data_IF_431570579588
#
_entry.id   IF_431570579588
#
_cell.length_a   1.000
_cell.length_b   1.000
_cell.length_c   1.000
_cell.angle_alpha   90.00
_cell.angle_beta   90.00
_cell.angle_gamma   90.00
#
_symmetry.space_group_name_H-M   'P 1'
#
loop_
_entity.id
_entity.type
_entity.pdbx_description
1 polymer ?
#
# COMPACT_ATOMS: atom_id res chain seq x y z
N UNK A 1 -26.97 24.57 -5.84
CA UNK A 1 -25.42 24.76 -5.80
C UNK A 1 -24.75 24.42 -4.73
N UNK A 2 -25.22 24.91 -3.48
CA UNK A 2 -24.88 25.20 -1.81
C UNK A 2 -24.73 23.74 -1.79
N UNK A 3 -25.27 22.82 -1.43
CA UNK A 3 -25.40 21.70 -1.20
C UNK A 3 -24.28 20.81 -1.66
N UNK A 4 -24.39 20.89 -2.78
CA UNK A 4 -22.97 19.78 -3.56
C UNK A 4 -21.73 20.05 -2.86
N UNK A 5 -21.50 21.71 -2.74
CA UNK A 5 -20.11 21.82 -1.81
C UNK A 5 -20.33 21.35 -0.84
N UNK A 6 -21.49 21.59 0.28
CA UNK A 6 -21.05 21.11 1.59
C UNK A 6 -21.03 19.08 1.58
N UNK A 7 -21.87 18.70 0.51
CA UNK A 7 -21.43 17.23 0.43
C UNK A 7 -20.36 16.86 -0.29
N UNK A 8 -19.43 17.56 -0.81
CA UNK A 8 -17.90 17.58 -1.37
C UNK A 8 -17.33 17.47 0.32
N UNK A 9 -17.20 18.72 1.23
CA UNK A 9 -16.14 19.18 2.28
C UNK A 9 -16.29 17.60 2.87
N UNK A 10 -17.81 17.51 3.06
CA UNK A 10 -18.18 16.45 4.28
C UNK A 10 -17.57 14.65 3.64
N UNK A 11 -17.06 14.47 2.53
CA UNK A 11 -17.02 13.20 1.95
C UNK A 11 -15.60 13.75 1.90
N UNK A 12 -14.65 14.53 1.84
CA UNK A 12 -13.26 15.18 1.90
C UNK A 12 -12.69 14.76 3.72
N UNK A 13 -13.74 15.28 4.28
CA UNK A 13 -13.13 15.36 5.83
C UNK A 13 -13.37 13.80 6.27
N UNK A 14 -14.27 13.37 5.80
CA UNK A 14 -14.06 11.33 5.99
C UNK A 14 -12.92 10.82 5.55
N UNK A 15 -12.65 11.15 4.28
CA UNK A 15 -11.62 10.79 3.30
C UNK A 15 -10.11 10.67 3.88
N UNK A 16 -10.07 12.00 4.32
CA UNK A 16 -8.83 12.62 4.80
C UNK A 16 -8.33 11.67 6.41
N UNK A 17 -9.31 11.51 6.94
CA UNK A 17 -9.23 10.44 8.42
C UNK A 17 -8.73 9.48 8.31
N UNK A 18 -9.29 8.32 6.94
CA UNK A 18 -9.00 7.09 6.63
C UNK A 18 -7.87 7.06 5.94
N UNK A 19 -7.39 8.13 4.84
CA UNK A 19 -5.92 8.42 4.47
C UNK A 19 -5.03 8.57 5.16
N UNK A 20 -5.88 9.60 6.13
CA UNK A 20 -4.06 9.35 7.10
C UNK A 20 -3.76 8.50 8.26
N UNK A 21 -4.79 7.21 8.63
CA UNK A 21 -4.92 6.03 9.32
C UNK A 21 -3.81 5.20 8.43
N UNK A 22 -4.67 5.33 7.01
CA UNK A 22 -3.80 3.82 6.20
C UNK A 22 -2.50 4.41 6.13
N UNK A 23 -2.12 5.35 5.55
CA UNK A 23 -0.64 6.16 5.42
C UNK A 23 -0.24 5.57 6.82
N UNK A 24 -0.54 6.12 8.12
CA UNK A 24 0.53 5.89 9.15
C UNK A 24 0.67 4.25 9.19
N UNK A 25 -0.29 3.59 9.14
CA UNK A 25 -0.15 1.65 8.93
C UNK A 25 0.70 1.33 7.78
N UNK A 26 0.74 2.23 6.40
CA UNK A 26 1.84 2.06 5.56
C UNK A 26 2.87 2.04 5.93
N UNK A 27 3.15 3.30 6.26
CA UNK A 27 4.51 3.44 6.84
C UNK A 27 5.33 2.40 7.95
N UNK A 28 4.01 1.87 9.44
CA UNK A 28 4.90 0.68 10.21
C UNK A 28 5.01 -0.23 9.31
N UNK A 29 4.06 -0.56 8.25
CA UNK A 29 4.57 -2.27 7.92
C UNK A 29 5.22 -2.31 6.89
N UNK A 30 5.55 -0.89 6.28
CA UNK A 30 7.00 -1.28 5.51
C UNK A 30 7.43 -0.75 6.14
N UNK A 31 8.44 -0.19 7.08
CA UNK A 31 9.43 -0.20 7.99
C UNK A 31 9.33 -1.69 9.00
N UNK A 32 8.47 -2.97 9.26
CA UNK A 32 8.35 -3.58 9.67
C UNK A 32 8.86 -4.72 8.84
N UNK A 33 8.63 -4.71 7.70
CA UNK A 33 8.90 -5.40 6.34
C UNK A 33 10.29 -5.20 5.85
N UNK A 34 10.74 -3.87 6.13
CA UNK A 34 12.27 -3.33 5.76
C UNK A 34 13.45 -4.52 7.04
N UNK A 35 13.05 -5.15 7.69
CA UNK A 35 14.06 -5.54 8.74
C UNK A 35 14.57 -6.76 8.04
N UNK A 36 13.75 -7.39 6.75
CA UNK A 36 14.80 -8.69 6.58
C UNK A 36 15.42 -8.33 4.80
N UNK A 37 16.30 -8.75 4.26
CA UNK A 37 16.68 -8.44 3.28
C UNK A 37 15.76 -8.33 2.00
N UNK A 38 14.82 -9.52 1.74
CA UNK A 38 13.79 -9.88 1.23
C UNK A 38 12.95 -8.58 0.97
N UNK A 39 12.37 -8.57 2.55
CA UNK A 39 11.20 -7.35 2.60
C UNK A 39 11.65 -6.08 2.17
N UNK A 40 13.02 -5.85 2.51
CA UNK A 40 13.38 -4.04 2.04
C UNK A 40 12.76 -3.62 0.58
N UNK A 41 12.59 -4.72 -0.43
CA UNK A 41 12.07 -4.95 -1.76
C UNK A 41 10.99 -4.15 -1.52
N UNK A 42 10.01 -4.37 -0.80
CA UNK A 42 8.65 -4.85 -0.91
C UNK A 42 7.97 -3.27 0.28
N UNK A 43 9.11 -3.46 1.46
CA UNK A 43 9.33 -2.46 2.76
C UNK A 43 8.99 -0.72 2.07
N UNK A 44 10.20 -0.70 1.16
CA UNK A 44 10.68 0.84 0.19
C UNK A 44 9.12 1.21 -0.50
N UNK A 45 9.05 0.16 -1.23
CA UNK A 45 8.05 1.14 -2.16
C UNK A 45 6.18 1.46 -0.95
N UNK A 46 5.90 0.48 -0.24
CA UNK A 46 5.27 0.78 0.66
C UNK A 46 5.76 1.73 1.58
N UNK A 47 6.84 2.11 1.98
CA UNK A 47 6.57 3.31 2.72
C UNK A 47 6.68 4.31 2.18
N UNK A 48 7.09 4.37 0.51
CA UNK A 48 6.93 5.46 -0.11
C UNK A 48 5.65 6.25 -0.55
N UNK A 49 4.74 4.92 -0.84
CA UNK A 49 3.51 4.70 -0.77
C UNK A 49 2.29 6.00 0.33
N UNK A 50 3.07 5.17 1.27
CA UNK A 50 1.80 5.72 2.82
C UNK A 50 2.88 7.07 2.76
N UNK A 51 4.21 7.74 2.39
CA UNK A 51 4.09 9.03 2.50
C UNK A 51 3.47 9.91 1.77
N UNK A 52 3.27 9.49 0.60
CA UNK A 52 2.47 9.68 -0.48
C UNK A 52 1.10 10.11 -0.25
N UNK A 53 0.15 9.13 0.26
CA UNK A 53 -0.72 9.00 1.02
C UNK A 53 -1.36 10.18 1.52
N UNK A 54 -0.22 10.17 2.90
CA UNK A 54 -0.45 11.12 3.86
C UNK A 54 -0.06 12.33 3.17
N UNK A 55 0.62 13.13 2.46
CA UNK A 55 1.04 14.48 2.05
C UNK A 55 -0.55 14.16 0.79
N UNK A 56 -1.68 13.68 0.48
CA UNK A 56 -2.89 13.59 0.24
C UNK A 56 -3.54 14.11 1.06
N UNK A 57 -3.83 13.17 2.42
CA UNK A 57 -4.66 13.94 3.70
C UNK A 57 -4.23 15.39 3.58
N UNK A 58 -3.09 15.31 3.86
CA UNK A 58 -2.80 16.59 4.49
C UNK A 58 -2.92 18.00 3.39
N UNK A 59 -3.13 17.88 2.34
CA UNK A 59 -3.57 18.87 1.13
C UNK A 59 -5.36 18.86 1.33
N UNK A 60 -5.68 17.73 1.29
CA UNK A 60 -7.54 17.56 1.46
C UNK A 60 -7.52 18.31 2.58
N UNK A 61 -6.89 18.73 4.05
CA UNK A 61 -6.87 18.97 4.96
C UNK A 61 -6.76 20.73 4.32
N UNK A 62 -5.68 21.22 4.02
CA UNK A 62 -5.84 22.21 3.45
C UNK A 62 -6.79 22.79 2.68
N UNK A 63 -7.66 22.01 1.55
CA UNK A 63 -8.21 22.31 0.83
C UNK A 63 -9.72 22.69 2.08
N UNK A 64 -10.07 21.95 2.50
CA UNK A 64 -11.35 22.04 3.89
C UNK A 64 -11.09 23.71 4.48
N UNK A 65 -9.39 23.57 5.00
CA UNK A 65 -9.64 24.96 6.14
C UNK A 65 -9.31 26.40 4.66
N UNK A 66 -8.98 26.28 3.66
CA UNK A 66 -8.57 27.46 2.55
C UNK A 66 -9.72 27.73 1.77
N UNK A 67 -9.85 27.18 1.40
CA UNK A 67 -10.85 26.54 -0.10
C UNK A 67 -10.50 26.63 -1.21
N UNK A 68 -9.01 26.89 -1.30
CA UNK A 68 -8.75 26.81 -2.88
C UNK A 68 -8.42 25.41 -3.37
N UNK A 69 -8.88 25.61 -4.38
CA UNK A 69 -8.42 24.33 -5.47
C UNK A 69 -7.39 23.88 -5.85
N UNK A 70 -6.65 24.28 -5.62
CA UNK A 70 -5.12 24.37 -5.63
C UNK A 70 -4.63 23.38 -5.16
N UNK A 71 -5.23 23.41 -3.31
CA UNK A 71 -4.51 21.84 -2.85
C UNK A 71 -5.51 20.60 -2.93
N UNK A 72 -6.97 21.07 -3.58
CA UNK A 72 -7.54 19.81 -3.98
C UNK A 72 -6.75 18.86 -5.09
N UNK A 73 -6.81 19.72 -6.09
CA UNK A 73 -5.69 19.37 -7.40
C UNK A 73 -4.38 18.68 -7.14
N UNK A 74 -3.63 19.42 -6.24
CA UNK A 74 -2.27 18.50 -5.65
C UNK A 74 -2.90 17.38 -4.28
N UNK A 75 -3.86 17.08 -3.69
CA UNK A 75 -4.16 16.34 -3.04
C UNK A 75 -4.51 15.14 -3.96
N UNK A 76 -5.00 15.21 -5.07
CA UNK A 76 -5.88 14.23 -6.00
C UNK A 76 -4.09 13.51 -6.85
N UNK A 77 -3.16 14.11 -7.23
CA UNK A 77 -2.18 14.31 -7.94
C UNK A 77 -1.54 13.52 -6.87
N UNK A 78 -1.22 13.28 -5.50
CA UNK A 78 -0.52 12.57 -4.53
C UNK A 78 -1.58 11.53 -4.35
N UNK A 79 -2.52 11.33 -4.57
CA UNK A 79 -3.13 10.03 -3.86
C UNK A 79 -3.11 9.39 -5.42
N UNK A 80 -3.04 9.79 -6.77
CA UNK A 80 -2.62 8.92 -8.25
C UNK A 80 -1.65 8.38 -7.97
N UNK A 81 -0.23 9.29 -6.92
CA UNK A 81 0.81 8.67 -7.33
C UNK A 81 1.02 7.69 -6.18
N UNK A 82 0.58 7.54 -4.99
CA UNK A 82 0.04 6.39 -4.03
C UNK A 82 -0.23 5.29 -4.50
N UNK A 83 -0.95 5.68 -5.80
CA UNK A 83 -1.61 3.91 -6.65
C UNK A 83 -0.54 3.49 -7.58
N UNK A 84 0.45 4.50 -7.66
CA UNK A 84 1.43 4.07 -8.73
C UNK A 84 2.31 3.25 -7.97
N UNK A 85 2.45 3.70 -6.54
CA UNK A 85 3.63 2.79 -5.88
C UNK A 85 2.46 1.00 -5.30
N UNK A 86 1.42 1.29 -4.34
CA UNK A 86 0.86 -0.03 -4.76
C UNK A 86 0.72 -0.90 -5.39
N UNK A 87 0.74 -0.25 -6.91
CA UNK A 87 0.44 -1.02 -8.65
C UNK A 87 1.63 -1.86 -8.59
N UNK A 88 2.82 -0.95 -8.49
CA UNK A 88 4.11 -1.57 -7.96
C UNK A 88 4.00 -2.89 -7.09
N UNK A 89 3.70 -2.97 -6.04
CA UNK A 89 3.72 -3.76 -4.61
C UNK A 89 2.70 -4.78 -5.12
N UNK A 90 1.54 -4.71 -5.70
CA UNK A 90 0.74 -5.93 -6.41
C UNK A 90 1.47 -6.75 -7.12
N UNK A 91 2.35 -6.42 -7.98
CA UNK A 91 2.99 -6.87 -9.02
C UNK A 91 4.15 -7.74 -7.92
N UNK A 92 5.04 -7.72 -7.19
CA UNK A 92 5.68 -8.24 -6.36
C UNK A 92 5.53 -9.38 -5.73
N UNK A 93 3.86 -8.77 -5.07
CA UNK A 93 3.57 -9.56 -4.18
C UNK A 93 3.12 -10.89 -5.06
N UNK A 94 2.51 -10.94 -5.98
CA UNK A 94 1.95 -12.02 -7.53
C UNK A 94 3.51 -12.46 -7.87
N UNK A 95 4.29 -12.12 -7.83
CA UNK A 95 5.46 -12.59 -8.27
C UNK A 95 6.40 -13.77 -6.84
N UNK A 96 6.22 -13.13 -5.53
CA UNK A 96 6.48 -13.91 -4.14
C UNK A 96 5.53 -15.14 -4.23
N UNK A 97 4.34 -14.57 -4.76
CA UNK A 97 3.10 -15.78 -4.18
C UNK A 97 3.70 -17.22 -5.19
N UNK A 98 3.46 -16.65 -6.45
CA UNK A 98 4.24 -17.73 -7.46
C UNK A 98 5.64 -18.45 -6.97
N UNK A 99 6.77 -18.23 -6.66
CA UNK A 99 7.76 -18.76 -6.26
C UNK A 99 7.60 -19.14 -5.27
N UNK A 100 7.14 -18.72 -3.86
CA UNK A 100 6.27 -19.52 -3.06
C UNK A 100 5.92 -20.60 -3.23
N UNK A 101 4.70 -20.96 -4.01
CA UNK A 101 3.96 -22.24 -4.14
C UNK A 101 4.62 -23.15 -5.08
N UNK A 102 5.59 -22.82 -5.71
CA UNK A 102 6.99 -23.56 -6.98
C UNK A 102 7.79 -24.11 -5.67
N UNK A 103 8.59 -23.24 -4.57
CA UNK A 103 8.83 -24.15 -3.41
C UNK A 103 8.33 -24.82 -2.86
N UNK A 104 7.68 -24.87 -2.15
CA UNK A 104 5.57 -25.41 -1.45
C UNK A 104 6.04 -27.16 -2.35
N UNK A 105 5.97 -26.96 -3.80
CA UNK A 105 6.06 -27.94 -4.48
C UNK A 105 6.87 -29.12 -4.65
N UNK A 106 8.29 -28.44 -4.86
CA UNK A 106 9.30 -28.65 -4.48
C UNK A 106 9.68 -29.41 -3.36
N UNK A 107 9.49 -29.04 -2.27
CA UNK A 107 9.72 -29.56 -0.86
C UNK A 107 8.89 -30.53 -0.70
N UNK A 108 7.47 -30.51 -1.11
CA UNK A 108 6.53 -31.46 -1.01
C UNK A 108 6.82 -33.14 -2.05
N UNK A 109 7.54 -32.81 -3.49
CA UNK A 109 7.89 -33.94 -3.76
C UNK A 109 9.00 -34.65 -3.43
N UNK A 110 9.84 -33.86 -3.03
CA UNK A 110 11.33 -33.95 -1.82
C UNK A 110 11.13 -34.80 -0.85
N UNK A 111 10.21 -34.80 -0.11
CA UNK A 111 9.93 -35.06 0.83
C UNK A 111 9.30 -36.52 0.91
N UNK A 112 8.89 -36.82 -0.16
CA UNK A 112 7.77 -37.45 -0.18
C UNK A 112 8.64 -38.46 -1.26
N UNK A 113 9.57 -38.79 -1.93
CA UNK A 113 10.15 -39.25 -2.46
C UNK A 113 11.54 -40.02 -1.36
N UNK A 114 11.58 -38.88 -0.32
CA UNK A 114 13.02 -39.89 0.60
C UNK A 114 12.10 -40.21 1.83
N UNK A 115 10.58 -40.24 1.84
CA UNK A 115 9.99 -40.81 2.29
C UNK A 115 9.67 -42.24 1.92
N UNK A 116 9.26 -42.28 0.34
CA UNK A 116 9.14 -43.74 0.13
C UNK A 116 10.17 -44.36 -0.23
N UNK A 117 11.97 -43.93 -0.32
CA UNK A 117 12.82 -44.48 -0.51
C UNK A 117 14.41 -44.78 0.97
N UNK A 118 13.03 -44.27 1.79
CA UNK A 118 13.22 -44.89 3.68
C UNK A 118 12.86 -46.19 3.89
N UNK A 119 11.50 -46.86 2.85
CA UNK A 119 10.86 -47.70 2.88
C UNK A 119 11.68 -49.45 2.27
N UNK A 120 12.74 -49.25 1.83
CA UNK A 120 13.79 -50.63 1.45
C UNK A 120 14.85 -50.84 2.15
#
# INVERSE_FOLDING_TARGET
MEDNNSILKSLIFSMKGDMKFVSIMLIIIGAASSLTIVGLIYGIPMILAGLRLKDSADNMNNYLTTDQKSFFELGIENLGQHFKFMKIQYIIMIVMLVLYILFLVFVFFTTLSTLSGAGY
#
